data_IF_769110682193
#
_entry.id   IF_769110682193
#
_cell.length_a   1.000
_cell.length_b   1.000
_cell.length_c   1.000
_cell.angle_alpha   90.00
_cell.angle_beta   90.00
_cell.angle_gamma   90.00
#
_symmetry.space_group_name_H-M   'P 1'
#
loop_
_entity.id
_entity.type
_entity.pdbx_description
1 polymer ?
#
# COMPACT_ATOMS: atom_id res chain seq x y z
N UNK A 1 22.43 7.12 10.60
CA UNK A 1 21.35 7.85 9.63
C UNK A 1 21.77 7.54 8.60
N UNK A 2 21.25 6.52 8.36
CA UNK A 2 21.16 5.28 7.31
C UNK A 2 20.64 6.36 5.99
N UNK A 3 21.71 6.85 5.07
CA UNK A 3 21.47 7.71 4.14
C UNK A 3 20.42 6.90 2.66
N UNK A 4 19.05 6.85 3.07
CA UNK A 4 18.40 5.90 1.52
C UNK A 4 18.94 6.59 0.74
N UNK A 5 19.46 7.89 -0.63
CA UNK A 5 19.88 7.80 -1.24
C UNK A 5 19.57 7.44 -2.62
N UNK A 6 18.63 7.27 -2.81
CA UNK A 6 18.54 6.49 -4.62
C UNK A 6 19.25 5.16 -4.85
N UNK A 7 19.97 4.38 -3.83
CA UNK A 7 20.50 3.24 -4.39
C UNK A 7 19.52 2.32 -4.50
N UNK A 8 19.01 1.68 -5.37
CA UNK A 8 18.51 0.41 -5.64
C UNK A 8 18.43 -0.96 -4.64
N UNK A 9 17.68 -0.90 -4.16
CA UNK A 9 17.50 -2.16 -2.79
C UNK A 9 17.41 -3.17 -3.42
N UNK A 10 18.82 -3.94 -3.38
CA UNK A 10 19.20 -5.48 -4.16
C UNK A 10 18.26 -6.16 -3.98
N UNK A 11 17.71 -6.37 -2.73
CA UNK A 11 16.48 -7.11 -2.68
C UNK A 11 15.31 -6.55 -3.63
N UNK A 12 14.80 -5.45 -3.58
CA UNK A 12 13.84 -5.07 -4.31
C UNK A 12 13.86 -5.03 -5.49
N UNK A 13 15.10 -5.06 -6.12
CA UNK A 13 15.66 -5.49 -7.76
C UNK A 13 15.66 -6.51 -8.22
N UNK A 14 16.12 -7.60 -6.77
CA UNK A 14 15.99 -9.47 -7.60
C UNK A 14 14.73 -9.93 -6.83
N UNK A 15 13.39 -9.11 -6.51
CA UNK A 15 12.29 -9.22 -6.43
C UNK A 15 11.91 -8.81 -7.51
N UNK A 16 12.02 -7.97 -8.40
CA UNK A 16 11.51 -7.22 -9.72
C UNK A 16 10.82 -5.82 -9.41
N UNK A 17 10.82 -5.51 -7.73
CA UNK A 17 10.15 -4.40 -7.45
C UNK A 17 10.50 -3.19 -8.06
N UNK A 18 9.50 -2.46 -8.57
CA UNK A 18 9.23 -0.87 -9.18
C UNK A 18 9.31 0.26 -8.17
N UNK A 19 8.65 0.09 -6.71
CA UNK A 19 8.26 0.80 -6.17
C UNK A 19 8.05 0.17 -4.82
N UNK A 20 8.58 0.81 -3.61
CA UNK A 20 8.25 0.26 -2.35
C UNK A 20 8.32 1.26 -1.05
N UNK A 21 7.45 1.55 0.32
CA UNK A 21 7.66 2.63 1.00
C UNK A 21 9.44 2.53 1.81
N UNK A 22 9.29 0.97 2.28
CA UNK A 22 10.63 1.02 2.63
C UNK A 22 11.31 -0.60 2.36
N UNK A 23 12.92 -0.74 2.51
CA UNK A 23 13.07 -2.26 2.24
C UNK A 23 12.03 -3.29 3.00
N UNK A 24 11.83 -4.31 2.18
CA UNK A 24 11.17 -5.21 2.96
C UNK A 24 11.81 -6.14 4.30
N UNK A 25 13.08 -5.71 4.21
CA UNK A 25 13.73 -6.32 5.63
C UNK A 25 13.54 -5.32 6.85
N UNK A 26 13.27 -4.31 6.66
CA UNK A 26 12.48 -3.01 7.61
C UNK A 26 11.51 -3.50 8.02
N UNK A 27 10.51 -4.53 7.41
CA UNK A 27 8.79 -4.52 7.74
C UNK A 27 9.04 -5.34 8.70
N UNK A 28 8.38 -4.74 9.70
CA UNK A 28 8.03 -5.70 11.02
C UNK A 28 6.80 -6.51 11.09
N UNK A 29 6.77 -7.66 12.24
CA UNK A 29 5.34 -8.62 12.23
C UNK A 29 4.67 -7.59 12.61
N UNK A 30 4.79 -6.17 13.00
CA UNK A 30 3.79 -5.65 13.74
C UNK A 30 2.29 -5.84 12.41
N UNK A 31 1.12 -6.55 13.07
CA UNK A 31 -0.18 -6.65 12.20
C UNK A 31 -0.63 -5.75 12.29
N UNK A 32 -0.96 -4.76 11.16
CA UNK A 32 -1.57 -3.93 11.51
C UNK A 32 -3.34 -4.06 10.42
N UNK A 33 -3.88 -4.14 11.60
CA UNK A 33 -5.19 -4.84 10.73
C UNK A 33 -5.78 -3.87 9.94
N UNK A 34 -6.33 -3.65 8.74
CA UNK A 34 -6.80 -3.29 7.90
C UNK A 34 -8.30 -3.23 8.22
N UNK A 35 -9.06 -2.65 8.81
CA UNK A 35 -10.54 -1.83 8.98
C UNK A 35 -11.40 -1.96 7.62
N UNK A 36 -12.63 -2.89 7.91
CA UNK A 36 -13.25 -3.23 6.28
C UNK A 36 -13.77 -1.26 6.39
N UNK A 37 -14.03 -1.42 4.60
CA UNK A 37 -14.35 0.10 4.27
C UNK A 37 -13.53 1.23 4.66
N UNK A 38 -12.48 0.98 5.21
CA UNK A 38 -10.75 1.92 5.43
C UNK A 38 -9.75 1.39 3.92
N UNK A 39 -9.40 2.53 3.40
CA UNK A 39 -8.51 2.63 2.10
C UNK A 39 -7.09 3.03 3.37
N UNK A 40 -6.38 2.66 3.22
CA UNK A 40 -4.85 2.52 3.51
C UNK A 40 -4.07 2.75 2.33
N UNK A 41 -3.25 4.19 2.50
CA UNK A 41 -2.16 4.46 1.67
C UNK A 41 -1.06 4.56 1.95
N UNK A 42 0.52 4.36 1.26
CA UNK A 42 1.98 4.40 1.76
C UNK A 42 1.99 5.27 0.70
N UNK A 43 3.11 6.01 1.02
CA UNK A 43 3.65 6.97 0.34
C UNK A 43 4.49 5.91 -0.96
N UNK A 44 5.29 6.10 -1.90
CA UNK A 44 6.03 5.35 -2.54
C UNK A 44 6.84 6.22 -3.82
N UNK A 45 8.54 5.79 -4.06
CA UNK A 45 8.61 6.63 -5.39
C UNK A 45 9.19 5.44 -6.52
N UNK A 46 9.04 5.51 -7.54
CA UNK A 46 9.29 4.49 -8.27
C UNK A 46 10.91 4.79 -8.67
N UNK A 47 11.66 3.17 -8.64
CA UNK A 47 12.61 3.58 -9.41
C UNK A 47 12.86 2.89 -10.78
N UNK A 48 11.68 2.61 -11.46
CA UNK A 48 11.44 2.18 -12.88
C UNK A 48 10.37 2.88 -13.50
N UNK A 49 10.10 3.66 -14.83
CA UNK A 49 9.38 4.00 -15.51
C UNK A 49 7.47 3.44 -15.53
N UNK A 50 7.65 2.15 -15.19
CA UNK A 50 6.51 1.50 -15.88
C UNK A 50 6.05 0.26 -14.38
N UNK A 51 4.93 0.62 -13.86
CA UNK A 51 4.19 -0.40 -13.25
C UNK A 51 3.00 -0.95 -13.36
N UNK A 52 2.89 -2.46 -13.27
CA UNK A 52 2.23 -3.41 -13.63
C UNK A 52 1.44 -4.26 -12.77
N UNK A 53 1.88 -4.51 -11.67
CA UNK A 53 1.16 -4.74 -10.62
C UNK A 53 1.34 -3.98 -9.22
N UNK A 54 0.60 -4.53 -8.52
CA UNK A 54 0.26 -3.95 -6.78
C UNK A 54 0.89 -5.30 -5.99
N UNK A 55 1.79 -5.00 -5.01
CA UNK A 55 1.60 -5.96 -3.88
C UNK A 55 1.59 -5.57 -2.82
N UNK A 56 0.92 -6.69 -2.04
CA UNK A 56 0.84 -6.47 -0.63
C UNK A 56 1.11 -7.08 0.07
N UNK A 57 1.67 -7.53 1.26
CA UNK A 57 2.47 -8.32 2.03
C UNK A 57 1.08 -8.75 2.75
N UNK A 58 0.72 -9.70 3.25
CA UNK A 58 -0.15 -10.65 3.80
C UNK A 58 0.40 -11.54 5.11
N UNK A 59 0.27 -10.84 6.50
CA UNK A 59 0.50 -11.85 7.50
C UNK A 59 -0.82 -12.31 7.81
N UNK A 60 -1.95 -12.70 7.49
CA UNK A 60 -2.70 -13.29 8.17
C UNK A 60 -4.44 -12.77 7.36
N UNK A 61 -4.98 -13.81 6.49
CA UNK A 61 -6.08 -13.37 5.52
C UNK A 61 -7.42 -12.89 6.84
N UNK A 62 -7.85 -12.34 6.13
CA UNK A 62 -9.00 -11.92 6.71
C UNK A 62 -10.55 -12.97 6.57
N UNK A 63 -11.72 -12.26 7.24
CA UNK A 63 -13.01 -13.09 7.00
C UNK A 63 -13.90 -12.87 5.63
N UNK A 64 -14.86 -13.09 5.86
CA UNK A 64 -15.57 -13.17 4.57
C UNK A 64 -15.77 -12.36 3.94
N UNK A 65 -16.22 -11.75 2.25
CA UNK A 65 -16.27 -10.55 1.71
C UNK A 65 -17.39 -9.87 2.00
N UNK A 66 -17.45 -8.84 1.99
CA UNK A 66 -18.80 -8.25 2.27
C UNK A 66 -18.61 -6.75 1.08
N UNK A 67 -17.78 -7.02 0.05
CA UNK A 67 -17.88 -6.08 -0.93
C UNK A 67 -16.36 -6.73 -2.16
N UNK A 68 -16.07 -5.49 -2.80
CA UNK A 68 -15.04 -5.52 -3.90
C UNK A 68 -13.48 -5.26 -2.84
N UNK A 69 -12.78 -5.77 -2.41
CA UNK A 69 -11.05 -5.52 -1.85
C UNK A 69 -10.37 -5.32 -3.13
N UNK A 70 -9.38 -3.84 -3.28
CA UNK A 70 -8.38 -3.87 -4.38
C UNK A 70 -7.58 -3.20 -3.81
N UNK A 71 -6.54 -2.99 -5.18
CA UNK A 71 -5.53 -2.18 -4.82
C UNK A 71 -5.50 -0.80 -6.01
N UNK A 72 -5.18 0.70 -5.57
CA UNK A 72 -5.23 1.73 -6.26
C UNK A 72 -3.86 2.40 -6.55
N UNK A 73 -3.18 2.59 -7.12
CA UNK A 73 -2.16 3.59 -7.48
C UNK A 73 -2.48 5.22 -7.66
N UNK A 74 -2.29 5.89 -6.94
CA UNK A 74 -2.68 7.90 -7.21
C UNK A 74 -1.85 8.30 -7.16
N UNK A 75 -1.36 9.35 -8.04
CA UNK A 75 -0.47 10.42 -7.62
C UNK A 75 -0.83 10.91 -6.29
N UNK A 76 0.36 11.56 -6.11
CA UNK A 76 1.11 12.42 -5.00
C UNK A 76 -0.06 13.73 -4.63
N UNK A 77 -1.26 14.02 -5.66
CA UNK A 77 -2.14 15.05 -5.47
C UNK A 77 -3.42 14.20 -5.03
N UNK A 78 -3.36 12.78 -5.14
CA UNK A 78 -4.52 11.98 -4.67
C UNK A 78 -5.18 11.74 -5.67
N UNK A 79 -4.72 11.99 -7.06
CA UNK A 79 -5.82 11.08 -7.99
C UNK A 79 -5.27 9.90 -8.75
N UNK A 80 -6.45 8.68 -8.62
CA UNK A 80 -6.15 7.56 -9.28
C UNK A 80 -6.12 7.17 -10.34
N UNK A 81 -4.99 6.74 -10.92
CA UNK A 81 -4.40 6.42 -12.33
C UNK A 81 -4.94 4.93 -12.82
N UNK A 82 -4.82 3.75 -11.34
CA UNK A 82 -5.29 2.81 -12.30
C UNK A 82 -5.75 1.82 -10.59
N UNK A 83 -6.14 0.63 -10.36
CA UNK A 83 -6.87 -0.10 -9.94
C UNK A 83 -6.35 -1.54 -10.18
N UNK A 84 -6.42 -2.60 -9.26
CA UNK A 84 -5.99 -3.94 -9.68
C UNK A 84 -7.88 -4.32 -10.08
N UNK A 85 -7.83 -5.24 -10.58
CA UNK A 85 -8.66 -6.47 -10.19
C UNK A 85 -9.56 -6.92 -8.80
N UNK A 86 -10.37 -7.03 -8.80
CA UNK A 86 -10.88 -7.85 -7.17
C UNK A 86 -9.82 -9.14 -6.45
N UNK A 87 -9.51 -8.49 -5.35
CA UNK A 87 -8.18 -9.37 -5.03
C UNK A 87 -9.14 -10.25 -3.39
N UNK A 88 -10.12 -9.87 -3.58
CA UNK A 88 -10.61 -10.10 -2.08
C UNK A 88 -10.70 -11.51 -1.92
N UNK A 89 -10.76 -12.26 -2.70
CA UNK A 89 -10.73 -14.03 -3.04
C UNK A 89 -8.95 -14.49 -2.44
N UNK A 90 -8.01 -13.86 -2.74
CA UNK A 90 -7.18 -13.65 -2.02
C UNK A 90 -6.60 -13.13 -1.08
N UNK A 91 -7.23 -12.20 -0.17
CA UNK A 91 -7.34 -11.92 1.01
C UNK A 91 -7.91 -12.72 1.89
N UNK A 92 -8.86 -13.64 1.37
CA UNK A 92 -9.17 -14.34 2.44
C UNK A 92 -9.25 -15.84 2.52
N UNK A 93 -7.84 -15.86 1.62
CA UNK A 93 -7.52 -17.78 1.61
C UNK A 93 -6.13 -17.66 2.00
N UNK A 94 -6.70 -18.47 3.40
CA UNK A 94 -5.79 -18.54 4.40
C UNK A 94 -4.44 -19.73 4.03
N UNK A 95 -3.92 -20.35 2.89
CA UNK A 95 -3.18 -20.17 1.97
C UNK A 95 -2.18 -19.40 1.91
N UNK A 96 -2.62 -18.00 1.57
CA UNK A 96 -1.98 -16.76 1.11
C UNK A 96 -1.60 -16.22 2.24
N UNK A 97 -1.16 -16.73 3.47
CA UNK A 97 -1.10 -16.34 5.16
C UNK A 97 0.87 -15.92 4.50
N UNK A 98 1.12 -15.21 5.48
CA UNK A 98 2.88 -14.97 5.40
C UNK A 98 3.52 -15.24 3.79
N UNK A 99 2.50 -14.33 2.92
CA UNK A 99 2.74 -14.29 1.18
C UNK A 99 2.59 -12.90 0.94
N UNK A 100 3.56 -12.03 0.07
CA UNK A 100 3.17 -11.27 -0.70
C UNK A 100 2.40 -11.61 -2.27
N UNK A 101 1.36 -10.78 -2.03
CA UNK A 101 0.33 -10.75 -3.29
C UNK A 101 0.81 -10.09 -4.01
N UNK A 102 0.82 -10.81 -5.30
CA UNK A 102 1.05 -9.87 -6.61
C UNK A 102 -0.28 -9.68 -7.41
N UNK A 103 -0.85 -8.67 -7.55
CA UNK A 103 -2.20 -8.40 -8.11
C UNK A 103 -1.99 -7.28 -10.11
N UNK A 104 -2.37 -7.55 -10.32
CA UNK A 104 -2.08 -7.34 -11.77
C UNK A 104 -2.86 -5.98 -11.66
N UNK A 105 -2.60 -4.56 -12.52
CA UNK A 105 -3.27 -3.25 -12.73
C UNK A 105 -4.43 -3.96 -13.69
N UNK A 106 -5.29 -3.16 -13.94
CA UNK A 106 -6.61 -2.92 -14.74
C UNK A 106 -5.54 -2.34 -16.27
N UNK A 107 -4.67 -2.01 -16.08
CA UNK A 107 -3.63 -1.02 -17.41
C UNK A 107 -2.80 -0.56 -17.05
N UNK A 108 -1.64 -1.24 -17.28
CA UNK A 108 -0.79 -1.05 -17.08
C UNK A 108 0.04 1.32 -17.07
N UNK A 109 0.49 1.25 -15.61
CA UNK A 109 0.89 2.91 -15.55
C UNK A 109 2.10 3.54 -16.02
N UNK A 110 2.64 3.60 -16.90
CA UNK A 110 3.70 4.97 -16.85
C UNK A 110 3.77 5.79 -15.90
N UNK A 111 4.84 5.79 -15.17
CA UNK A 111 5.06 6.92 -13.85
C UNK A 111 6.60 7.48 -14.07
N UNK A 112 6.66 8.30 -13.60
CA UNK A 112 8.19 9.46 -13.45
C UNK A 112 8.63 8.86 -11.90
N UNK A 113 9.67 8.72 -12.01
CA UNK A 113 10.89 8.00 -11.32
C UNK A 113 11.08 9.21 -10.28
N UNK A 114 10.70 10.35 -10.74
CA UNK A 114 11.16 11.69 -10.27
C UNK A 114 9.98 12.41 -9.40
N UNK A 115 8.74 11.75 -9.41
CA UNK A 115 8.03 11.88 -8.81
C UNK A 115 7.57 10.67 -7.53
N UNK A 116 6.97 11.25 -6.51
CA UNK A 116 5.89 10.43 -5.52
C UNK A 116 4.85 9.86 -6.12
N UNK A 117 3.90 8.68 -5.62
CA UNK A 117 2.80 8.03 -5.76
C UNK A 117 2.47 7.48 -4.73
N UNK A 118 0.96 7.00 -4.52
CA UNK A 118 0.77 6.46 -3.21
C UNK A 118 0.42 4.95 -3.61
N UNK A 119 0.24 3.83 -3.02
CA UNK A 119 -0.03 2.73 -3.44
C UNK A 119 -1.02 2.92 -2.19
N UNK A 120 -2.45 2.07 -2.27
CA UNK A 120 -3.51 2.19 -1.73
C UNK A 120 -4.18 0.63 -1.47
N UNK A 121 -4.83 0.56 -1.03
CA UNK A 121 -5.07 -0.93 -0.67
C UNK A 121 -7.10 -0.80 0.41
N UNK A 122 -7.84 -0.81 -0.57
CA UNK A 122 -8.92 -0.68 -0.30
C UNK A 122 -9.53 -1.90 0.62
N UNK A 123 -10.02 -2.73 1.55
CA UNK A 123 -10.95 -4.04 2.30
C UNK A 123 -11.85 -3.76 2.46
N UNK A 124 -12.72 -4.99 1.96
CA UNK A 124 -14.08 -5.39 2.19
C UNK A 124 -14.79 -6.81 2.71
N UNK A 125 -14.09 -6.83 4.01
CA UNK A 125 -14.33 -8.37 4.39
C UNK A 125 -14.89 -8.04 5.88
N UNK A 126 -15.73 -9.02 6.41
CA UNK A 126 -16.25 -8.90 7.87
C UNK A 126 -15.09 -8.92 8.57
N UNK A 127 -14.13 -9.17 8.74
CA UNK A 127 -12.72 -8.97 9.46
C UNK A 127 -11.64 -8.62 8.45
N UNK A 128 -10.75 -7.56 8.94
CA UNK A 128 -9.58 -7.71 8.28
C UNK A 128 -8.24 -7.93 8.26
N UNK A 129 -8.08 -8.48 7.06
CA UNK A 129 -6.69 -9.11 7.14
C UNK A 129 -5.86 -8.44 8.11
N UNK A 130 -4.98 -9.35 8.72
CA UNK A 130 -3.52 -8.45 8.97
C UNK A 130 -2.18 -8.42 7.80
N UNK A 131 -1.78 -7.16 7.45
CA UNK A 131 -1.08 -6.48 6.91
C UNK A 131 0.30 -6.05 7.89
N UNK A 132 1.49 -6.90 6.95
CA UNK A 132 2.79 -6.50 7.12
C UNK A 132 3.17 -5.24 7.26
N UNK A 133 3.58 -4.48 8.46
CA UNK A 133 3.74 -3.15 8.32
C UNK A 133 5.00 -2.86 9.01
N UNK A 134 5.41 -1.64 9.31
CA UNK A 134 6.25 -0.55 10.08
C UNK A 134 5.45 0.16 11.53
N UNK A 135 6.18 0.07 12.83
CA UNK A 135 5.18 0.09 13.59
C UNK A 135 6.05 1.67 13.75
N UNK A 136 5.74 3.04 14.25
CA UNK A 136 6.40 3.93 14.03
C UNK A 136 6.60 4.57 15.58
N UNK A 137 6.11 3.36 16.50
CA UNK A 137 5.56 3.32 18.29
C UNK A 137 4.67 3.95 18.42
N UNK A 138 3.81 3.32 19.77
CA UNK A 138 3.08 4.14 19.91
C UNK A 138 3.18 5.71 20.69
N UNK A 139 2.03 6.41 20.39
CA UNK A 139 2.75 8.05 20.78
C UNK A 139 3.32 8.91 19.69
N UNK A 140 4.07 8.27 18.36
CA UNK A 140 4.26 8.95 17.13
C UNK A 140 3.85 8.66 15.85
N UNK A 141 2.97 9.69 15.61
CA UNK A 141 2.86 9.89 14.08
C UNK A 141 3.70 9.89 13.12
N UNK A 142 3.45 9.58 12.45
CA UNK A 142 4.42 9.91 11.10
C UNK A 142 4.41 11.08 10.56
N UNK A 143 5.21 12.31 10.86
CA UNK A 143 5.34 12.97 10.70
C UNK A 143 4.84 13.86 8.99
N UNK A 144 4.22 14.36 9.11
CA UNK A 144 4.01 15.04 7.22
C UNK A 144 5.35 15.92 7.04
N UNK A 145 5.76 15.98 5.69
CA UNK A 145 7.29 16.55 6.11
C UNK A 145 7.14 17.12 4.63
N UNK A 146 7.25 18.88 4.26
CA UNK A 146 7.05 19.40 2.98
C UNK A 146 5.27 19.12 2.90
N UNK A 147 4.46 18.69 3.33
CA UNK A 147 2.92 18.34 3.14
C UNK A 147 2.70 16.89 2.31
N UNK A 148 3.60 16.16 2.28
CA UNK A 148 3.74 14.82 2.10
C UNK A 148 3.30 13.85 3.53
N UNK A 149 2.39 13.06 3.40
CA UNK A 149 2.24 11.98 3.89
C UNK A 149 2.83 10.86 3.76
N UNK A 150 3.63 9.82 4.78
CA UNK A 150 4.03 8.37 4.28
C UNK A 150 2.98 7.48 4.21
N UNK A 151 2.10 8.03 4.99
CA UNK A 151 1.11 7.01 4.82
C UNK A 151 -0.77 7.68 5.19
N UNK A 152 -1.52 7.34 4.99
CA UNK A 152 -2.60 8.17 5.00
C UNK A 152 -3.77 6.86 5.52
N UNK A 153 -5.31 7.41 5.79
CA UNK A 153 -6.13 6.79 6.28
C UNK A 153 -7.70 7.04 5.41
N UNK A 154 -8.59 6.73 4.92
CA UNK A 154 -9.06 7.11 4.62
C UNK A 154 -10.67 6.11 4.93
N UNK A 155 -11.68 6.44 5.65
CA UNK A 155 -12.78 5.72 6.35
C UNK A 155 -14.42 6.01 5.59
N UNK A 156 -15.03 4.64 5.47
CA UNK A 156 -16.36 4.62 5.12
C UNK A 156 -16.66 4.88 3.29
N UNK A 157 -15.13 3.73 3.11
CA UNK A 157 -15.10 4.31 1.45
C UNK A 157 -16.04 2.22 1.22
N UNK A 158 -16.96 1.97 -0.17
CA UNK A 158 -17.13 1.13 -0.68
C UNK A 158 -16.19 0.89 -1.85
N UNK A 159 -15.75 1.82 -2.31
CA UNK A 159 -14.79 1.37 -3.71
C UNK A 159 -13.19 2.56 -3.43
N UNK A 160 -12.59 2.67 -4.23
CA UNK A 160 -11.79 3.60 -4.16
C UNK A 160 -12.23 4.96 -5.19
N UNK A 161 -11.83 5.85 -4.37
CA UNK A 161 -12.36 7.32 -5.32
C UNK A 161 -11.57 7.46 -6.16
N UNK A 162 -11.93 8.49 -7.40
CA UNK A 162 -11.36 8.64 -8.62
C UNK A 162 -10.14 9.88 -8.15
N UNK A 163 -10.30 10.56 -6.61
CA UNK A 163 -10.03 11.71 -6.14
C UNK A 163 -9.61 11.14 -4.43
N UNK A 164 -9.03 11.53 -3.89
CA UNK A 164 -8.82 11.63 -2.65
C UNK A 164 -7.93 13.05 -1.96
N UNK A 165 -8.46 13.51 -1.06
CA UNK A 165 -8.12 14.75 -1.00
C UNK A 165 -6.69 14.33 0.56
N UNK A 166 -6.20 14.38 0.29
CA UNK A 166 -4.60 13.61 0.92
C UNK A 166 -4.43 14.66 2.23
N UNK A 167 -4.45 15.84 2.16
CA UNK A 167 -4.66 16.48 3.30
C UNK A 167 -5.58 16.37 4.36
N UNK A 168 -6.31 15.98 4.08
CA UNK A 168 -8.09 15.95 4.52
C UNK A 168 -7.56 14.48 5.25
N UNK A 169 -7.18 13.55 4.82
CA UNK A 169 -7.33 12.11 5.57
C UNK A 169 -5.95 12.45 6.74
N UNK A 170 -6.70 11.17 7.41
CA UNK A 170 -6.11 10.84 8.69
C UNK A 170 -4.42 10.20 8.55
N UNK A 171 -3.82 10.38 9.55
CA UNK A 171 -2.35 10.05 9.11
C UNK A 171 -2.22 8.40 10.09
N UNK A 172 -1.83 7.34 10.21
CA UNK A 172 -2.14 6.05 10.94
C UNK A 172 -1.39 5.91 11.59
N UNK A 173 -0.88 5.51 12.87
CA UNK A 173 0.27 5.25 13.53
C UNK A 173 1.06 4.43 12.90
N UNK A 174 0.84 3.69 12.00
CA UNK A 174 2.00 2.84 11.48
C UNK A 174 1.96 2.97 9.73
N UNK A 175 2.89 2.66 9.19
CA UNK A 175 3.06 2.51 7.78
C UNK A 175 3.10 1.38 7.09
N UNK A 176 2.32 0.78 6.18
CA UNK A 176 2.00 -0.36 5.58
C UNK A 176 3.04 -0.76 4.76
N UNK A 177 3.05 -1.98 4.76
CA UNK A 177 4.18 -2.22 3.60
C UNK A 177 3.53 -2.39 1.93
N UNK A 178 3.51 -1.61 1.48
CA UNK A 178 3.46 -1.98 -0.57
C UNK A 178 4.03 -2.30 -1.06
N UNK A 179 4.30 -3.11 -2.22
CA UNK A 179 5.09 -3.03 -3.26
C UNK A 179 4.26 -2.61 -4.73
N UNK A 180 4.92 -2.20 -5.70
CA UNK A 180 4.49 -2.69 -7.05
C UNK A 180 5.88 -2.88 -7.75
N UNK A 181 5.46 -3.80 -8.72
CA UNK A 181 6.43 -4.23 -10.10
C UNK A 181 5.95 -4.04 -11.57
#
# INVERSE_FOLDING_TARGET
>A
MVNYSGGADPYGAALGLVAQPYPMQAANNNNLGATSGVIIGALVRPVKPLITNLLVWLSTAGGTSTGVSEMGLYTEGGTLLAATADMTAALINAANNATVLSTALSTAQAVSTSSNYYLALLCQLTSAPTIVGADVGAGFTTPSVNGHKPSWTLTGQTALPATVNIAATTTPVADFWFGAS
#
